data_IF_547615411012
#
_entry.id   IF_547615411012
#
_cell.length_a   1.000
_cell.length_b   1.000
_cell.length_c   1.000
_cell.angle_alpha   90.00
_cell.angle_beta   90.00
_cell.angle_gamma   90.00
#
_symmetry.space_group_name_H-M   'P 1'
#
loop_
_entity.id
_entity.type
_entity.pdbx_description
1 polymer ?
#
# COMPACT_ATOMS: atom_id res chain seq x y z
N UNK A 1 -11.25 4.72 -17.69
CA UNK A 1 -11.19 5.48 -17.73
C UNK A 1 -12.76 6.16 -18.89
N UNK A 2 -12.33 5.91 -19.83
CA UNK A 2 -13.65 6.19 -20.94
C UNK A 2 -14.84 4.91 -20.99
N UNK A 3 -14.24 4.04 -20.57
CA UNK A 3 -15.88 3.08 -19.71
C UNK A 3 -16.76 3.44 -19.01
N UNK A 4 -16.14 4.50 -17.99
CA UNK A 4 -16.88 4.90 -17.06
C UNK A 4 -16.35 4.69 -15.77
N UNK A 5 -15.52 3.83 -15.53
CA UNK A 5 -14.69 3.66 -13.87
C UNK A 5 -14.00 5.21 -13.43
N UNK A 6 -15.05 5.62 -12.37
CA UNK A 6 -14.22 6.75 -11.63
C UNK A 6 -12.99 6.64 -11.06
N UNK A 7 -12.61 5.61 -10.89
CA UNK A 7 -11.00 5.71 -10.62
C UNK A 7 -10.45 4.50 -10.83
N UNK A 8 -8.58 4.27 -11.61
CA UNK A 8 -8.17 3.18 -12.39
C UNK A 8 -7.13 3.09 -11.37
N UNK A 9 -6.82 2.09 -10.80
CA UNK A 9 -5.67 1.33 -9.79
C UNK A 9 -4.08 0.41 -10.85
N UNK A 10 -3.31 1.50 -10.37
CA UNK A 10 -2.32 1.20 -10.78
C UNK A 10 -1.44 0.08 -10.24
N UNK A 11 -1.51 -1.32 -10.40
CA UNK A 11 -1.09 -2.12 -9.86
C UNK A 11 0.70 -2.65 -9.87
N UNK A 12 1.25 -2.95 -8.94
CA UNK A 12 2.60 -3.85 -9.26
C UNK A 12 2.28 -5.03 -8.63
N UNK A 13 1.46 -6.06 -9.25
CA UNK A 13 0.79 -7.08 -8.71
C UNK A 13 2.10 -8.02 -8.23
N UNK A 14 3.09 -8.30 -8.88
CA UNK A 14 4.02 -9.24 -8.58
C UNK A 14 5.22 -8.42 -6.92
N UNK A 15 5.51 -7.16 -6.78
CA UNK A 15 6.08 -6.49 -6.23
C UNK A 15 7.04 -6.33 -6.64
N UNK A 16 7.68 -6.31 -7.89
CA UNK A 16 9.04 -6.16 -8.44
C UNK A 16 9.34 -4.58 -8.58
N UNK A 17 8.44 -3.77 -8.74
CA UNK A 17 8.65 -2.37 -8.98
C UNK A 17 9.54 -1.47 -8.00
N UNK A 18 10.31 -1.00 -8.73
CA UNK A 18 11.11 0.33 -7.87
C UNK A 18 10.72 1.64 -7.83
N UNK A 19 11.08 2.23 -7.18
CA UNK A 19 10.33 4.03 -7.20
C UNK A 19 10.17 4.44 -8.47
N UNK A 20 11.59 4.90 -9.42
CA UNK A 20 11.52 5.18 -10.66
C UNK A 20 10.61 4.51 -11.49
N UNK A 21 10.52 2.87 -11.49
CA UNK A 21 9.39 2.48 -12.50
C UNK A 21 7.80 3.22 -12.00
N UNK A 22 7.45 3.15 -10.86
CA UNK A 22 6.62 3.59 -10.42
C UNK A 22 6.07 4.58 -10.90
N UNK A 23 7.15 5.71 -10.58
CA UNK A 23 7.27 7.01 -11.08
C UNK A 23 7.12 7.28 -12.24
N UNK A 24 7.40 6.41 -13.53
CA UNK A 24 7.70 6.14 -14.59
C UNK A 24 6.54 5.97 -15.17
N UNK A 25 6.09 4.78 -14.66
CA UNK A 25 4.21 4.15 -14.57
C UNK A 25 3.03 5.09 -14.74
N UNK A 26 3.24 6.07 -13.18
CA UNK A 26 2.15 6.69 -12.83
C UNK A 26 2.56 7.96 -14.25
N UNK A 27 3.15 8.58 -14.45
CA UNK A 27 3.23 9.72 -15.04
C UNK A 27 3.29 9.44 -16.96
N UNK A 28 3.38 8.15 -17.70
CA UNK A 28 2.88 7.45 -18.23
C UNK A 28 1.35 7.43 -18.36
N UNK A 29 0.97 7.15 -17.38
CA UNK A 29 -0.95 7.13 -17.24
C UNK A 29 -1.37 8.33 -17.50
N UNK A 30 -0.83 8.86 -16.64
CA UNK A 30 -0.94 9.90 -16.43
C UNK A 30 -1.34 11.36 -17.30
N UNK A 31 -0.68 10.84 -18.24
CA UNK A 31 -1.06 11.50 -19.64
C UNK A 31 -2.23 11.41 -20.30
N UNK A 32 -2.99 9.89 -20.19
CA UNK A 32 -3.98 9.72 -20.54
C UNK A 32 -5.13 9.93 -19.84
N UNK A 33 -4.93 9.88 -18.41
CA UNK A 33 -6.37 9.87 -17.29
C UNK A 33 -5.65 10.61 -16.66
N UNK A 34 -6.83 11.64 -16.06
CA UNK A 34 -6.57 12.73 -14.76
C UNK A 34 -6.24 12.30 -13.74
N UNK A 35 -5.46 12.44 -13.19
CA UNK A 35 -4.27 12.21 -12.00
C UNK A 35 -5.43 11.77 -10.80
N UNK A 36 -6.81 12.82 -10.54
CA UNK A 36 -7.40 12.57 -9.49
C UNK A 36 -7.67 11.43 -9.49
N UNK A 37 -7.56 11.14 -10.65
CA UNK A 37 -8.80 9.92 -11.01
C UNK A 37 -7.44 8.54 -11.16
N UNK A 38 -6.72 8.44 -10.51
CA UNK A 38 -5.84 7.61 -10.67
C UNK A 38 -5.10 7.18 -9.00
N UNK A 39 -5.46 5.42 -8.34
CA UNK A 39 -4.70 5.20 -7.65
C UNK A 39 -3.53 4.26 -7.93
N UNK A 40 -2.95 3.85 -6.52
CA UNK A 40 -1.87 2.75 -6.69
C UNK A 40 -2.22 1.83 -5.90
N UNK A 41 -1.28 0.87 -6.35
CA UNK A 41 -2.01 -0.27 -5.27
C UNK A 41 -0.29 -1.43 -5.61
N UNK A 42 0.32 -1.72 -4.56
CA UNK A 42 1.42 -2.13 -4.47
C UNK A 42 1.89 -3.13 -3.62
N UNK A 43 2.69 -4.38 -3.80
CA UNK A 43 2.94 -5.37 -3.15
C UNK A 43 4.74 -5.61 -2.47
N UNK A 44 4.27 -5.69 -1.90
CA UNK A 44 6.27 -5.58 -0.50
C UNK A 44 6.62 -6.91 -1.00
N UNK A 45 6.92 -7.49 -1.88
CA UNK A 45 7.49 -9.05 -2.18
C UNK A 45 9.07 -8.10 -2.48
N UNK A 46 9.63 -7.66 -2.49
CA UNK A 46 11.19 -7.09 -2.45
C UNK A 46 10.84 -5.88 -1.22
N UNK A 47 9.93 -5.53 -0.71
CA UNK A 47 9.98 -4.25 0.46
C UNK A 47 10.32 -2.60 0.04
N UNK A 48 9.56 -2.97 -1.71
CA UNK A 48 9.69 -1.73 -2.18
C UNK A 48 8.10 -0.71 -2.11
N UNK A 49 7.25 -1.38 -1.77
CA UNK A 49 6.02 -0.66 -1.40
C UNK A 49 5.91 0.61 -0.98
N UNK A 50 6.25 0.56 0.52
CA UNK A 50 6.41 2.04 0.94
C UNK A 50 7.08 3.19 0.01
N UNK A 51 8.47 2.58 -0.37
CA UNK A 51 9.14 3.61 -1.40
C UNK A 51 8.17 3.76 -2.56
N UNK A 52 7.82 3.29 -3.79
CA UNK A 52 7.25 3.25 -4.68
C UNK A 52 6.02 4.02 -4.27
N UNK A 53 5.64 3.89 -3.39
CA UNK A 53 4.48 4.53 -2.81
C UNK A 53 4.85 5.91 -2.63
N UNK A 54 5.84 6.52 -1.97
CA UNK A 54 6.58 7.91 -1.89
C UNK A 54 6.47 8.43 -2.82
N UNK A 55 7.36 7.88 -3.97
CA UNK A 55 7.58 8.48 -5.43
C UNK A 55 6.19 8.91 -5.98
N UNK A 56 5.59 8.11 -6.01
CA UNK A 56 3.71 8.33 -6.58
C UNK A 56 2.98 9.56 -5.89
N UNK A 57 2.90 9.76 -4.52
CA UNK A 57 2.89 10.94 -3.49
C UNK A 57 3.31 11.90 -4.39
N UNK A 58 4.72 11.96 -4.00
CA UNK A 58 5.73 13.11 -4.76
C UNK A 58 4.81 13.23 -5.98
N UNK A 59 4.37 12.24 -7.04
CA UNK A 59 4.06 13.11 -8.51
C UNK A 59 2.47 13.39 -8.40
N UNK A 60 1.87 13.48 -7.22
CA UNK A 60 0.21 13.57 -6.76
C UNK A 60 -0.97 12.87 -6.63
N UNK A 61 -0.55 11.37 -6.90
CA UNK A 61 -1.52 10.38 -6.70
C UNK A 61 -1.94 10.52 -5.00
N UNK A 62 -3.11 10.48 -4.57
CA UNK A 62 -3.94 10.65 -3.35
C UNK A 62 -4.35 9.10 -3.06
N UNK A 63 -4.40 8.19 -4.24
CA UNK A 63 -5.29 6.89 -3.68
C UNK A 63 -4.67 6.19 -3.52
N UNK A 64 -4.53 5.36 -2.35
CA UNK A 64 -3.77 3.80 -1.74
C UNK A 64 -4.30 2.73 -1.65
N UNK A 65 -3.99 2.13 -2.29
CA UNK A 65 -4.57 0.68 -2.03
C UNK A 65 -3.81 -0.30 -1.11
N UNK A 66 -4.31 -0.55 0.24
CA UNK A 66 -3.20 -1.78 0.72
C UNK A 66 -4.09 -2.94 1.76
N UNK A 67 -3.53 -3.31 2.13
CA UNK A 67 -4.58 -4.49 2.99
C UNK A 67 -4.03 -3.89 4.64
N UNK A 68 -5.18 -4.24 5.77
CA UNK A 68 -4.84 -4.44 6.92
C UNK A 68 -4.08 -5.72 7.41
N UNK A 69 -2.79 -5.49 7.82
CA UNK A 69 -1.67 -6.77 8.23
C UNK A 69 -0.93 -6.86 7.08
N UNK A 70 -1.51 -6.56 5.90
CA UNK A 70 -0.77 -6.84 4.62
C UNK A 70 -1.44 -8.42 4.25
N UNK A 71 -2.72 -8.75 4.64
CA UNK A 71 -3.31 -9.57 4.56
C UNK A 71 -3.69 -9.74 2.57
N UNK A 72 -3.54 -11.03 2.16
CA UNK A 72 -3.35 -11.32 1.20
C UNK A 72 -2.44 -12.26 0.60
N UNK A 73 -2.84 -12.49 -0.64
CA UNK A 73 -1.48 -13.07 -1.12
C UNK A 73 -1.14 -12.84 -2.76
N UNK A 74 -0.08 -12.97 -3.51
CA UNK A 74 -0.20 -13.41 -4.82
C UNK A 74 -0.30 -14.71 -5.41
N UNK A 75 -0.87 -15.22 -5.68
CA UNK A 75 -1.19 -16.24 -6.78
C UNK A 75 0.13 -16.37 -7.83
N UNK A 76 0.36 -14.84 -8.60
CA UNK A 76 1.25 -14.90 -9.60
C UNK A 76 2.92 -14.84 -9.09
N UNK A 77 3.10 -15.00 -7.99
CA UNK A 77 4.59 -15.16 -7.68
C UNK A 77 4.79 -15.70 -6.24
N UNK A 78 5.50 -16.86 -6.49
CA UNK A 78 5.70 -18.07 -5.30
C UNK A 78 6.71 -16.74 -4.40
N UNK A 79 6.24 -17.02 -2.92
CA UNK A 79 6.99 -16.57 -2.01
C UNK A 79 6.71 -14.63 -2.13
N UNK A 80 5.96 -14.47 -2.42
CA UNK A 80 5.42 -13.10 -2.48
C UNK A 80 4.63 -12.77 -0.75
N UNK A 81 5.03 -11.90 -0.40
CA UNK A 81 4.51 -11.19 1.25
C UNK A 81 2.82 -10.45 0.31
N UNK A 82 2.71 -10.89 -0.73
CA UNK A 82 1.27 -10.00 -1.00
C UNK A 82 1.66 -8.66 -0.52
N UNK A 83 0.02 -7.98 -0.47
CA UNK A 83 0.08 -6.20 -0.07
C UNK A 83 0.86 -5.98 1.28
N UNK A 84 1.00 -4.37 1.08
CA UNK A 84 1.57 -3.87 1.47
C UNK A 84 0.53 -3.46 2.90
N UNK A 85 0.59 -3.12 3.81
CA UNK A 85 0.51 -3.20 5.19
C UNK A 85 -0.40 -1.80 5.50
N UNK A 86 -1.59 -2.18 5.78
CA UNK A 86 -2.27 -0.26 5.54
C UNK A 86 -1.67 0.08 7.26
N UNK A 87 -0.82 -0.36 8.23
CA UNK A 87 -0.23 0.21 9.21
C UNK A 87 0.90 1.05 8.53
N UNK A 88 1.57 0.40 7.93
CA UNK A 88 2.93 0.39 7.25
C UNK A 88 2.91 1.58 6.87
N UNK A 89 1.68 2.06 5.98
CA UNK A 89 1.23 3.45 4.66
C UNK A 89 0.50 4.24 5.72
N UNK A 90 -0.37 4.23 6.42
CA UNK A 90 -0.16 5.23 7.57
C UNK A 90 0.25 5.97 8.41
N UNK A 91 1.76 5.05 8.79
CA UNK A 91 2.54 5.44 9.71
C UNK A 91 3.43 6.55 8.67
N UNK A 92 3.66 5.97 7.53
CA UNK A 92 4.50 6.85 6.34
C UNK A 92 3.50 8.24 5.82
N UNK A 93 2.18 7.75 5.89
CA UNK A 93 1.74 9.17 5.67
C UNK A 93 1.38 10.12 6.72
N UNK A 94 1.00 10.00 7.94
CA UNK A 94 1.44 10.31 9.05
C UNK A 94 2.53 11.34 9.50
N UNK A 95 4.16 10.26 9.14
CA UNK A 95 5.13 11.12 8.96
C UNK A 95 5.19 12.24 7.69
N UNK A 96 5.08 11.74 6.47
CA UNK A 96 4.78 12.94 5.61
C UNK A 96 3.83 14.47 6.20
N UNK A 97 3.23 14.07 7.31
CA UNK A 97 2.48 15.25 7.98
C UNK A 97 0.62 14.96 6.94
N UNK A 98 0.59 14.29 6.28
CA UNK A 98 -0.88 13.88 5.73
C UNK A 98 -1.86 13.48 6.86
N UNK A 99 -3.32 13.67 6.79
CA UNK A 99 -4.03 13.19 7.74
C UNK A 99 -5.01 12.29 6.62
N UNK A 100 -4.96 11.32 7.31
CA UNK A 100 -5.44 9.94 6.80
C UNK A 100 -7.08 9.74 7.12
N UNK A 101 -7.37 10.43 8.45
CA UNK A 101 -8.58 10.17 9.32
C UNK A 101 -8.61 8.57 9.74
N UNK A 102 -7.15 8.01 9.62
CA UNK A 102 -7.34 6.36 10.29
C UNK A 102 -6.56 6.64 11.68
N UNK A 103 -7.12 6.45 12.65
CA UNK A 103 -6.54 6.05 13.89
C UNK A 103 -5.43 4.75 13.83
N UNK A 104 -4.16 5.00 13.98
CA UNK A 104 -2.78 4.00 14.09
C UNK A 104 -3.22 3.11 15.21
N UNK A 105 -3.46 3.35 16.31
CA UNK A 105 -3.48 1.90 17.42
C UNK A 105 -4.67 1.50 16.82
N UNK A 106 -5.78 1.80 16.69
CA UNK A 106 -6.95 0.90 16.29
C UNK A 106 -6.54 0.60 15.30
N UNK A 107 -5.90 0.90 14.38
CA UNK A 107 -5.74 0.17 12.83
C UNK A 107 -4.50 -1.31 13.27
N UNK A 108 -3.40 -1.02 14.70
CA UNK A 108 -2.97 -1.61 14.72
C UNK A 108 -3.29 -3.09 15.61
N UNK A 109 -4.08 -2.81 16.25
CA UNK A 109 -5.44 -3.58 17.17
C UNK A 109 -5.71 -4.41 16.06
N UNK A 110 -6.70 -4.01 15.20
CA UNK A 110 -7.41 -4.66 14.37
C UNK A 110 -7.03 -5.46 13.26
N UNK A 111 -5.07 -5.30 12.84
CA UNK A 111 -4.48 -5.96 12.05
C UNK A 111 -3.95 -7.17 12.82
N UNK A 112 -3.38 -7.05 14.35
CA UNK A 112 -3.41 -8.11 14.84
C UNK A 112 -4.25 -8.91 15.29
N UNK A 113 -5.76 -8.49 15.69
CA UNK A 113 -6.61 -9.75 15.59
C UNK A 113 -7.12 -10.38 14.55
N UNK A 114 -7.10 -9.89 13.00
CA UNK A 114 -7.06 -10.36 11.84
C UNK A 114 -5.74 -11.40 11.95
N UNK A 115 -4.42 -11.36 11.99
CA UNK A 115 -3.73 -11.95 11.83
C UNK A 115 -3.73 -13.31 12.93
N UNK A 116 -4.34 -13.02 14.09
CA UNK A 116 -4.91 -14.09 15.19
C UNK A 116 -6.11 -14.95 14.34
N UNK A 117 -7.04 -14.13 13.66
CA UNK A 117 -8.16 -15.21 12.81
C UNK A 117 -7.44 -15.99 11.65
N UNK A 118 -6.39 -15.67 11.60
CA UNK A 118 -6.04 -16.09 10.28
C UNK A 118 -5.16 -17.06 10.64
N UNK A 119 -4.65 -17.48 11.60
CA UNK A 119 -3.90 -18.11 12.45
C UNK A 119 -2.27 -18.31 11.75
N UNK A 120 -2.03 -16.81 11.07
CA UNK A 120 -0.47 -16.20 11.11
C UNK A 120 -0.07 -14.79 11.62
N UNK A 121 1.22 -14.29 11.68
CA UNK A 121 2.08 -13.41 12.14
C UNK A 121 1.24 -12.44 11.25
N UNK A 122 1.00 -11.07 11.81
CA UNK A 122 1.16 -9.79 10.93
C UNK A 122 1.97 -9.71 9.92
N UNK A 123 1.73 -9.32 8.66
CA UNK A 123 3.01 -9.03 7.64
C UNK A 123 3.20 -6.97 8.06
N UNK A 124 2.66 -6.44 8.90
CA UNK A 124 2.98 -4.68 9.20
C UNK A 124 4.10 -4.93 10.06
N UNK A 125 5.38 -4.48 9.93
CA UNK A 125 6.18 -4.33 10.55
C UNK A 125 5.82 -2.56 11.79
N UNK A 126 5.04 -1.72 11.30
CA UNK A 126 4.62 -0.65 12.60
C UNK A 126 3.49 -1.89 13.11
N UNK A 127 2.44 -2.57 13.01
CA UNK A 127 1.74 -3.53 14.16
C UNK A 127 2.89 -4.53 14.98
N UNK A 128 3.93 -5.09 14.27
CA UNK A 128 4.85 -5.05 15.01
C UNK A 128 5.34 -4.76 16.55
N UNK A 129 6.04 -3.64 15.56
CA UNK A 129 6.26 -2.18 16.42
C UNK A 129 5.65 -1.99 17.59
N UNK A 130 4.88 -1.73 17.51
CA UNK A 130 3.36 -0.87 18.55
C UNK A 130 3.32 -2.44 19.51
N UNK A 131 3.10 -3.30 18.89
CA UNK A 131 2.53 -4.69 19.76
C UNK A 131 3.74 -4.94 20.80
N UNK A 132 5.47 -4.77 20.29
CA UNK A 132 6.08 -4.66 21.70
C UNK A 132 6.53 -3.82 22.47
N UNK A 133 5.84 -2.25 22.37
CA UNK A 133 5.91 -1.54 23.20
C UNK A 133 5.02 -1.34 24.27
N UNK A 134 3.91 -2.02 24.06
CA UNK A 134 2.60 -2.33 24.97
C UNK A 134 2.72 -3.58 26.13
#
# INVERSE_FOLDING_TARGET
HALGCYEISLGDTIGVGTPRKAADMLKAVAAEVPLPALAVHFHDTYGQALANLLACLDAGVRVVDAAVSGAGGCPYAKGASGNVATEDVVYLLHGQGLRTGVDLDLLAETGRWLATRLGRETGSRVGKALAAAT
#
